data_IF_701652713345
#
_entry.id   IF_701652713345
#
_cell.length_a   1.000
_cell.length_b   1.000
_cell.length_c   1.000
_cell.angle_alpha   90.00
_cell.angle_beta   90.00
_cell.angle_gamma   90.00
#
_symmetry.space_group_name_H-M   'P 1'
#
loop_
_entity.id
_entity.type
_entity.pdbx_description
1 polymer ?
#
# COMPACT_ATOMS: atom_id res chain seq x y z
N UNK A 1 -40.81 9.51 23.71
CA UNK A 1 -40.09 10.35 22.75
C UNK A 1 -38.54 10.60 22.59
N UNK A 2 -37.91 10.91 23.50
CA UNK A 2 -36.48 10.83 23.63
C UNK A 2 -35.95 9.93 22.60
N UNK A 3 -36.17 8.80 22.88
CA UNK A 3 -35.28 7.31 22.44
C UNK A 3 -35.32 7.24 20.89
N UNK A 4 -35.92 7.96 20.39
CA UNK A 4 -36.46 7.92 18.91
C UNK A 4 -35.19 9.20 18.01
N UNK A 5 -35.11 10.11 18.97
CA UNK A 5 -34.68 11.18 18.40
C UNK A 5 -32.59 10.99 18.60
N UNK A 6 -32.58 9.71 19.53
CA UNK A 6 -30.51 9.47 19.63
C UNK A 6 -30.63 9.05 18.75
N UNK A 7 -31.70 7.61 18.41
CA UNK A 7 -31.41 6.79 17.43
C UNK A 7 -30.93 7.03 15.55
N UNK A 8 -32.67 8.50 15.25
CA UNK A 8 -31.87 9.52 14.64
C UNK A 8 -30.25 10.36 14.56
N UNK A 9 -30.03 10.92 15.33
CA UNK A 9 -28.46 11.39 15.57
C UNK A 9 -27.46 10.32 15.26
N UNK A 10 -27.87 9.28 15.93
CA UNK A 10 -26.96 8.14 15.69
C UNK A 10 -26.72 7.29 13.75
N UNK A 11 -27.90 7.36 13.50
CA UNK A 11 -28.43 7.79 11.52
C UNK A 11 -27.20 8.74 11.08
N UNK A 12 -27.35 9.69 11.75
CA UNK A 12 -26.72 10.95 10.99
C UNK A 12 -25.48 11.27 11.06
N UNK A 13 -25.41 10.75 11.94
CA UNK A 13 -23.62 10.83 12.47
C UNK A 13 -23.14 9.26 12.14
N UNK A 14 -23.85 8.82 11.53
CA UNK A 14 -22.89 7.07 10.86
C UNK A 14 -23.20 7.57 9.09
N UNK A 15 -24.34 8.41 9.00
CA UNK A 15 -24.11 8.95 7.39
C UNK A 15 -23.35 9.89 7.03
N UNK A 16 -22.75 10.42 7.91
CA UNK A 16 -21.25 11.66 7.42
C UNK A 16 -19.76 10.81 8.02
N UNK A 17 -20.24 8.96 8.05
CA UNK A 17 -18.81 8.72 7.91
C UNK A 17 -18.89 7.87 6.61
N UNK A 18 -19.89 8.02 5.86
CA UNK A 18 -19.71 7.80 4.21
C UNK A 18 -18.68 8.22 3.91
N UNK A 19 -17.68 7.16 4.02
CA UNK A 19 -16.57 6.62 2.79
C UNK A 19 -16.86 7.71 1.77
N UNK A 20 -15.97 8.79 1.54
CA UNK A 20 -15.82 10.06 0.86
C UNK A 20 -15.63 8.76 -0.32
N UNK A 21 -16.17 9.05 -1.76
CA UNK A 21 -15.45 8.73 -2.70
C UNK A 21 -15.03 9.94 -3.62
N UNK A 22 -13.81 10.63 -3.06
CA UNK A 22 -13.54 11.26 -3.37
C UNK A 22 -12.94 10.39 -5.06
N UNK A 23 -14.07 10.85 -5.94
CA UNK A 23 -13.64 10.86 -7.63
C UNK A 23 -12.41 11.88 -7.58
N UNK A 24 -10.93 11.27 -7.51
CA UNK A 24 -10.01 12.08 -8.18
C UNK A 24 -10.21 11.74 -9.41
N UNK A 25 -10.75 12.69 -10.15
CA UNK A 25 -10.60 13.22 -11.37
C UNK A 25 -9.19 13.94 -11.70
N UNK A 26 -8.10 13.29 -11.22
CA UNK A 26 -6.83 14.04 -11.00
C UNK A 26 -5.74 12.76 -11.71
N UNK A 27 -5.46 12.89 -13.16
CA UNK A 27 -4.12 11.72 -13.11
C UNK A 27 -3.44 10.98 -11.64
N UNK A 28 -3.56 9.66 -11.51
CA UNK A 28 -3.06 8.77 -10.43
C UNK A 28 -1.77 8.99 -10.69
N UNK A 29 -1.15 9.82 -9.41
CA UNK A 29 0.28 9.86 -9.66
C UNK A 29 0.47 8.78 -8.28
N UNK A 30 2.07 8.30 -8.52
CA UNK A 30 2.48 7.29 -7.36
C UNK A 30 3.88 7.77 -7.47
N UNK A 31 4.79 7.26 -6.22
CA UNK A 31 5.96 6.94 -6.07
C UNK A 31 6.56 6.06 -6.42
N UNK A 32 7.31 6.46 -7.35
CA UNK A 32 8.26 5.06 -8.29
C UNK A 32 9.60 5.44 -7.53
N UNK A 33 10.03 4.19 -6.94
CA UNK A 33 11.15 4.07 -6.49
C UNK A 33 11.90 2.72 -5.71
N UNK A 34 12.92 2.19 -6.14
CA UNK A 34 13.26 1.44 -5.60
C UNK A 34 14.47 1.43 -4.14
N UNK A 35 14.92 0.94 -3.10
CA UNK A 35 16.14 1.31 -2.55
C UNK A 35 17.25 0.59 -3.52
N UNK A 36 18.14 1.67 -2.74
CA UNK A 36 19.54 1.92 -3.74
C UNK A 36 20.34 0.23 -4.02
N UNK A 37 20.11 -0.49 -3.08
CA UNK A 37 20.73 -1.58 -3.11
C UNK A 37 20.14 -2.42 -4.54
N UNK A 38 19.38 -2.32 -4.92
CA UNK A 38 18.23 -2.73 -6.13
C UNK A 38 18.66 -2.41 -7.60
N UNK A 39 19.43 -1.07 -7.53
CA UNK A 39 20.12 -0.49 -8.40
C UNK A 39 21.28 -0.65 -8.89
N UNK A 40 22.36 -1.24 -7.27
CA UNK A 40 23.25 -1.77 -7.79
C UNK A 40 24.08 -2.74 -8.30
N UNK A 41 22.85 -3.89 -8.01
CA UNK A 41 22.55 -5.37 -8.24
C UNK A 41 21.48 -5.45 -9.54
N UNK A 42 20.83 -4.81 -10.38
CA UNK A 42 19.82 -4.47 -10.62
C UNK A 42 20.11 -5.89 -12.24
N UNK A 43 21.09 -5.38 -12.83
CA UNK A 43 21.12 -6.65 -14.37
C UNK A 43 21.83 -7.94 -13.58
N UNK A 44 22.73 -7.94 -12.59
CA UNK A 44 22.86 -9.29 -11.94
C UNK A 44 22.65 -10.07 -11.15
N UNK A 45 21.53 -9.59 -10.14
CA UNK A 45 20.81 -10.17 -9.43
C UNK A 45 19.45 -10.37 -10.69
N UNK A 46 19.34 -10.51 -11.38
CA UNK A 46 17.85 -10.50 -12.16
C UNK A 46 16.81 -10.02 -11.98
N UNK A 47 16.68 -8.88 -11.20
CA UNK A 47 15.59 -7.63 -10.94
C UNK A 47 15.39 -7.10 -12.36
N UNK A 48 16.07 -6.91 -13.22
CA UNK A 48 15.49 -6.11 -14.94
C UNK A 48 14.58 -7.47 -15.17
N UNK A 49 14.78 -8.93 -14.94
CA UNK A 49 14.22 -9.32 -15.78
C UNK A 49 12.18 -9.79 -15.02
N UNK A 50 12.22 -9.01 -13.66
CA UNK A 50 10.87 -9.24 -12.86
C UNK A 50 9.89 -7.97 -12.88
N UNK A 51 11.02 -6.99 -12.44
CA UNK A 51 10.84 -5.20 -12.16
C UNK A 51 10.81 -4.33 -13.16
N UNK A 52 9.86 -3.44 -13.17
CA UNK A 52 9.98 -2.45 -14.22
C UNK A 52 10.70 -1.57 -13.89
N UNK A 53 12.20 -1.17 -14.10
CA UNK A 53 12.85 0.08 -14.36
C UNK A 53 12.37 1.33 -13.22
N UNK A 54 12.85 1.59 -11.86
CA UNK A 54 12.11 2.35 -11.16
C UNK A 54 12.29 3.80 -11.90
N UNK A 55 11.76 4.78 -11.19
CA UNK A 55 12.38 6.16 -11.52
C UNK A 55 13.26 6.32 -10.64
N UNK A 56 13.41 6.62 -9.76
CA UNK A 56 14.93 6.48 -9.07
C UNK A 56 15.05 5.26 -7.97
N UNK A 57 16.54 4.65 -8.02
CA UNK A 57 17.18 4.70 -7.05
C UNK A 57 17.50 4.93 -5.61
N UNK A 58 16.85 4.98 -4.34
CA UNK A 58 17.31 6.09 -3.45
C UNK A 58 16.89 5.31 -2.23
N UNK A 59 17.92 5.79 -1.35
CA UNK A 59 17.55 5.49 0.43
C UNK A 59 16.41 6.26 0.76
N UNK A 60 15.97 7.15 0.39
CA UNK A 60 14.79 7.65 0.78
C UNK A 60 13.36 6.96 0.43
N UNK A 61 13.62 5.99 -0.47
CA UNK A 61 12.23 4.93 -0.92
C UNK A 61 11.89 4.29 0.06
N UNK A 62 12.53 4.55 1.70
CA UNK A 62 11.94 3.84 2.19
C UNK A 62 10.80 4.87 3.06
N UNK A 63 10.88 6.25 2.95
CA UNK A 63 10.03 6.84 3.47
C UNK A 63 10.05 8.19 2.60
N UNK A 64 9.68 8.10 1.55
CA UNK A 64 9.31 8.75 0.00
C UNK A 64 9.11 10.46 0.57
N UNK A 65 7.97 10.25 1.95
CA UNK A 65 7.17 11.64 2.43
C UNK A 65 8.16 12.65 3.62
N UNK A 66 9.53 11.55 3.88
CA UNK A 66 10.13 12.38 4.92
C UNK A 66 10.67 14.05 4.03
N UNK A 67 10.87 14.68 5.08
CA UNK A 67 11.31 16.20 5.10
C UNK A 67 12.81 15.97 4.25
N UNK A 68 12.78 16.37 3.41
CA UNK A 68 14.50 16.51 2.30
C UNK A 68 14.36 15.48 1.25
N UNK A 69 13.55 14.40 1.57
CA UNK A 69 13.39 13.16 0.92
C UNK A 69 13.41 13.92 -1.23
N UNK A 70 13.83 13.54 -2.21
CA UNK A 70 13.76 14.11 -3.66
C UNK A 70 13.04 12.29 -3.77
N UNK A 71 11.86 11.75 -3.66
CA UNK A 71 11.67 10.45 -4.49
C UNK A 71 10.99 10.83 -5.94
N UNK A 72 11.25 10.55 -6.82
CA UNK A 72 10.47 10.51 -8.03
C UNK A 72 9.16 9.62 -8.33
N UNK A 73 8.04 10.47 -8.93
CA UNK A 73 7.21 9.86 -9.09
C UNK A 73 6.22 9.38 -10.53
N UNK A 74 5.33 8.92 -10.77
CA UNK A 74 5.14 8.38 -12.54
C UNK A 74 3.39 8.54 -12.24
N UNK A 75 2.98 8.80 -13.20
CA UNK A 75 1.38 8.20 -13.51
C UNK A 75 1.41 6.94 -13.67
N UNK A 76 0.08 6.72 -13.55
CA UNK A 76 -0.28 5.26 -13.52
C UNK A 76 -1.30 5.39 -14.63
N UNK A 77 -1.43 3.82 -15.61
CA UNK A 77 -2.51 4.07 -16.15
C UNK A 77 -4.06 3.76 -15.72
N UNK A 78 -5.01 4.26 -16.34
CA UNK A 78 -6.44 4.10 -15.93
C UNK A 78 -6.83 3.61 -14.47
N UNK A 79 -6.79 4.49 -13.82
CA UNK A 79 -7.12 3.77 -12.25
C UNK A 79 -6.64 2.96 -11.27
N UNK A 80 -5.24 2.41 -12.03
CA UNK A 80 -4.67 1.68 -10.82
C UNK A 80 -4.30 1.75 -9.91
N UNK A 81 -4.08 1.31 -8.82
CA UNK A 81 -3.89 1.64 -7.81
C UNK A 81 -2.06 2.06 -7.31
N UNK A 82 -1.68 2.49 -6.63
CA UNK A 82 -0.50 2.74 -6.23
C UNK A 82 -0.45 1.54 -5.46
N UNK A 83 1.36 0.78 -5.84
CA UNK A 83 2.04 -0.40 -4.93
C UNK A 83 2.88 0.38 -3.77
N UNK A 84 3.12 -0.37 -2.56
CA UNK A 84 4.52 -0.38 -1.76
C UNK A 84 4.99 -1.76 -1.55
N UNK A 85 6.10 -2.43 -1.93
CA UNK A 85 6.32 -3.64 -1.39
C UNK A 85 7.49 -3.53 -0.87
N UNK A 86 7.83 -4.36 0.37
CA UNK A 86 9.15 -5.21 1.31
C UNK A 86 9.12 -6.27 1.30
N UNK A 87 10.49 -6.40 1.54
CA UNK A 87 11.35 -7.85 1.12
C UNK A 87 12.72 -7.71 2.08
N UNK A 88 12.51 -9.11 3.00
CA UNK A 88 13.26 -8.74 3.37
C UNK A 88 14.99 -9.49 2.68
N UNK A 89 15.93 -8.92 2.66
CA UNK A 89 17.18 -9.01 1.64
C UNK A 89 18.11 -10.15 2.64
N UNK A 90 18.63 -11.09 1.93
CA UNK A 90 19.54 -12.00 2.48
C UNK A 90 21.10 -11.34 2.35
N UNK A 91 21.06 -10.06 3.33
CA UNK A 91 22.23 -9.63 2.95
C UNK A 91 22.18 -8.70 4.30
N UNK A 92 22.82 -9.33 5.45
CA UNK A 92 23.34 -9.30 6.99
C UNK A 92 21.07 -9.18 7.53
N UNK A 93 21.69 -9.33 8.73
CA UNK A 93 20.55 -9.29 9.47
C UNK A 93 19.15 -8.19 9.64
N UNK A 94 18.32 -8.65 9.18
CA UNK A 94 17.13 -7.53 8.79
C UNK A 94 17.03 -6.46 8.07
N UNK A 95 18.30 -6.66 7.40
CA UNK A 95 17.88 -5.63 5.80
C UNK A 95 16.84 -5.25 5.12
N UNK A 96 15.94 -4.86 4.83
CA UNK A 96 15.11 -4.49 3.63
C UNK A 96 14.73 -3.94 2.89
N UNK A 97 14.39 -4.33 1.88
CA UNK A 97 14.21 -3.91 0.30
C UNK A 97 13.36 -2.88 0.23
N UNK A 98 12.90 -1.56 -0.30
CA UNK A 98 11.79 -0.97 -0.50
C UNK A 98 11.64 -0.72 -2.42
N UNK A 99 10.22 -1.27 -2.42
CA UNK A 99 9.58 -0.85 -3.66
C UNK A 99 8.46 -0.41 -3.99
N UNK A 100 8.41 1.18 -4.74
CA UNK A 100 7.03 1.52 -4.82
C UNK A 100 6.53 1.69 -5.83
N UNK A 101 5.29 2.11 -7.22
CA UNK A 101 5.22 1.94 -8.14
C UNK A 101 3.60 2.29 -8.59
N UNK A 102 3.40 1.97 -9.71
CA UNK A 102 2.25 1.13 -10.11
C UNK A 102 1.68 0.05 -10.21
N UNK A 103 0.45 -0.45 -9.72
CA UNK A 103 -0.09 -1.49 -10.08
C UNK A 103 0.00 -2.27 -11.71
N UNK A 104 -0.35 -1.23 -12.30
CA UNK A 104 0.01 -1.71 -13.84
C UNK A 104 1.36 -1.92 -14.12
N UNK A 105 2.32 -1.22 -13.93
CA UNK A 105 3.55 -1.17 -14.74
C UNK A 105 4.41 -1.80 -13.58
N UNK A 106 4.60 -1.73 -12.11
CA UNK A 106 5.48 -1.99 -11.31
C UNK A 106 6.40 -3.70 -11.73
N UNK A 107 5.60 -4.96 -12.35
CA UNK A 107 6.26 -6.03 -12.90
C UNK A 107 6.03 -5.77 -14.47
N UNK A 108 7.54 -6.52 -14.90
CA UNK A 108 7.19 -6.70 -16.33
C UNK A 108 6.39 -7.57 -16.89
N UNK A 109 6.04 -8.56 -15.97
CA UNK A 109 4.78 -9.45 -16.66
C UNK A 109 3.37 -8.93 -15.77
N UNK A 110 3.41 -8.34 -14.85
CA UNK A 110 2.66 -8.05 -14.28
C UNK A 110 2.25 -9.01 -12.86
N UNK A 111 1.15 -8.86 -12.13
CA UNK A 111 0.76 -9.98 -10.71
C UNK A 111 -0.20 -10.82 -11.59
N UNK A 112 -0.10 -11.69 -10.95
CA UNK A 112 -1.00 -13.06 -10.69
C UNK A 112 -2.65 -12.70 -10.43
N UNK A 113 -3.90 -12.25 -11.52
CA UNK A 113 -4.97 -11.92 -11.81
C UNK A 113 -5.58 -12.83 -11.03
N UNK A 114 -5.52 -13.74 -11.28
CA UNK A 114 -6.34 -15.02 -10.56
C UNK A 114 -6.16 -15.50 -8.99
N UNK A 115 -5.42 -15.12 -8.78
CA UNK A 115 -5.23 -15.24 -6.72
C UNK A 115 -5.55 -13.67 -6.14
N UNK A 116 -5.53 -13.75 -4.73
CA UNK A 116 -5.91 -12.85 -3.79
C UNK A 116 -5.37 -11.11 -4.49
N UNK A 117 -3.73 -11.28 -4.95
CA UNK A 117 -3.20 -10.70 -5.03
C UNK A 117 -3.81 -9.69 -6.58
N UNK A 118 -4.72 -10.30 -6.89
CA UNK A 118 -5.70 -9.43 -8.25
C UNK A 118 -6.37 -8.30 -7.60
N UNK A 119 -7.10 -8.87 -6.26
CA UNK A 119 -7.79 -8.12 -5.22
C UNK A 119 -7.00 -6.55 -5.20
N UNK A 120 -5.24 -6.30 -5.26
CA UNK A 120 -4.67 -5.14 -5.36
C UNK A 120 -4.61 -4.33 -6.45
N UNK A 121 -5.52 -4.50 -7.36
CA UNK A 121 -5.54 -3.38 -8.61
C UNK A 121 -7.20 -2.81 -8.11
N UNK A 122 -7.65 -3.10 -7.29
CA UNK A 122 -8.87 -2.08 -6.97
C UNK A 122 -9.24 -1.91 -5.15
N UNK A 123 -8.29 -2.40 -4.34
CA UNK A 123 -8.75 -2.46 -3.43
C UNK A 123 -7.49 -2.33 -2.32
N UNK A 124 -7.65 -1.28 -1.53
CA UNK A 124 -6.35 -1.09 -0.56
C UNK A 124 -6.46 -1.82 0.51
N UNK A 125 -5.55 -2.92 1.06
CA UNK A 125 -4.92 -3.60 1.96
C UNK A 125 -3.71 -3.78 1.32
N UNK A 126 -3.15 -4.29 2.68
CA UNK A 126 -1.83 -5.17 3.07
C UNK A 126 -1.88 -6.79 3.08
N UNK A 127 -1.19 -7.22 2.81
CA UNK A 127 -1.13 -8.86 2.49
C UNK A 127 0.68 -8.96 2.23
N UNK A 128 0.88 -10.13 2.89
CA UNK A 128 2.26 -10.87 2.76
C UNK A 128 2.13 -12.12 1.79
N UNK A 129 2.83 -11.88 0.50
CA UNK A 129 2.42 -12.79 -0.28
C UNK A 129 4.14 -13.66 -0.32
N UNK A 130 3.96 -14.98 -0.66
CA UNK A 130 5.10 -15.81 -1.34
C UNK A 130 5.43 -15.04 -3.09
N UNK A 131 7.04 -14.90 -3.46
CA UNK A 131 7.03 -13.89 -4.97
C UNK A 131 6.31 -14.88 -5.75
N UNK A 132 6.31 -16.43 -5.73
CA UNK A 132 6.28 -17.47 -6.59
C UNK A 132 4.25 -17.10 -7.07
N UNK A 133 3.47 -16.85 -6.26
CA UNK A 133 2.35 -16.14 -6.11
C UNK A 133 2.20 -14.77 -6.49
N UNK A 134 3.04 -14.06 -6.59
CA UNK A 134 2.50 -12.60 -6.94
C UNK A 134 2.77 -12.82 -8.54
N UNK A 135 3.94 -12.45 -8.97
CA UNK A 135 4.25 -12.69 -9.98
C UNK A 135 3.67 -13.95 -11.46
N UNK A 136 2.99 -13.55 -12.13
CA UNK A 136 2.10 -14.29 -13.69
C UNK A 136 3.34 -15.01 -14.12
N UNK A 137 4.96 -14.62 -14.34
CA UNK A 137 5.25 -15.13 -15.09
C UNK A 137 6.95 -15.69 -14.16
N UNK A 138 7.33 -16.86 -14.19
CA UNK A 138 8.94 -17.10 -13.77
C UNK A 138 8.82 -18.25 -12.64
N UNK A 139 9.44 -19.03 -12.58
CA UNK A 139 10.44 -19.29 -10.92
C UNK A 139 11.25 -18.61 -10.04
N UNK A 140 10.14 -17.73 -9.25
CA UNK A 140 11.76 -17.13 -8.61
C UNK A 140 11.86 -17.91 -7.56
N UNK A 141 12.69 -17.33 -6.85
CA UNK A 141 12.90 -17.72 -5.43
C UNK A 141 12.20 -18.15 -4.30
N UNK A 142 12.19 -18.50 -3.19
CA UNK A 142 11.22 -18.52 -2.19
C UNK A 142 11.77 -17.72 -1.87
N UNK A 143 10.85 -16.32 -1.64
CA UNK A 143 10.81 -15.30 -0.45
C UNK A 143 9.31 -14.87 -0.23
N UNK A 144 8.65 -14.13 1.02
CA UNK A 144 7.89 -13.44 1.40
C UNK A 144 8.10 -11.90 1.05
N UNK A 145 7.14 -11.45 0.18
CA UNK A 145 7.01 -9.72 0.19
C UNK A 145 6.04 -9.50 0.23
N UNK A 146 5.98 -8.70 1.44
CA UNK A 146 4.72 -7.67 1.84
C UNK A 146 4.30 -6.56 1.17
N UNK A 147 3.19 -7.07 0.47
CA UNK A 147 2.61 -5.74 -0.58
C UNK A 147 1.30 -5.23 0.08
N UNK A 148 1.20 -3.85 0.03
CA UNK A 148 0.36 -2.76 0.01
C UNK A 148 -0.32 -2.30 -1.06
N UNK A 149 -1.69 -1.95 -1.45
CA UNK A 149 -2.57 -1.00 -2.05
C UNK A 149 -2.76 -0.24 -1.60
N UNK A 150 -2.97 0.73 -2.34
CA UNK A 150 -3.55 1.98 -1.83
C UNK A 150 -4.33 2.55 -3.49
N UNK A 151 -5.61 3.71 -3.48
CA UNK A 151 -5.87 4.71 -4.28
C UNK A 151 -5.91 5.81 -3.86
N UNK A 152 -5.24 7.02 -4.92
CA UNK A 152 -5.06 8.42 -4.47
C UNK A 152 -3.82 8.26 -5.17
N UNK A 153 -3.36 9.74 -5.05
CA UNK A 153 -2.45 10.55 -5.24
C UNK A 153 -1.32 10.68 -4.14
N UNK A 154 0.23 9.88 -4.36
CA UNK A 154 1.10 9.63 -3.58
C UNK A 154 0.73 8.89 -2.57
N UNK A 155 -0.39 8.18 -2.20
CA UNK A 155 -0.96 7.61 -1.02
C UNK A 155 0.29 6.31 -0.96
N UNK A 156 0.70 5.69 -1.76
CA UNK A 156 2.44 4.87 -1.60
C UNK A 156 3.44 5.27 -1.10
N UNK A 157 3.44 6.47 -0.24
CA UNK A 157 4.11 7.17 0.70
C UNK A 157 4.08 6.73 2.28
N UNK A 158 3.71 6.33 2.23
CA UNK A 158 2.74 6.00 3.76
C UNK A 158 4.40 5.22 4.45
N UNK A 159 5.30 5.06 5.08
CA UNK A 159 5.86 4.02 5.99
C UNK A 159 4.87 2.99 6.40
N UNK A 160 5.63 1.54 6.02
CA UNK A 160 4.61 0.33 6.75
C UNK A 160 4.66 0.15 7.99
N UNK A 161 5.58 1.10 8.37
CA UNK A 161 5.72 1.19 10.23
C UNK A 161 4.63 1.50 10.50
N UNK A 162 3.50 1.27 11.82
CA UNK A 162 2.58 0.97 12.20
C UNK A 162 1.12 1.96 11.15
N UNK A 163 0.59 0.68 10.74
CA UNK A 163 -0.95 0.45 11.08
C UNK A 163 -1.28 -0.03 12.19
N UNK A 164 -0.74 0.52 13.14
CA UNK A 164 -1.58 0.20 14.36
C UNK A 164 -3.02 0.58 14.51
N UNK A 165 -3.99 0.73 13.85
CA UNK A 165 -5.20 0.89 13.54
C UNK A 165 -5.66 0.39 15.23
N UNK A 166 -5.48 1.62 16.07
CA UNK A 166 -6.59 1.85 17.30
C UNK A 166 -7.42 1.74 16.96
N UNK A 167 -8.24 0.91 16.50
CA UNK A 167 -10.02 1.50 16.60
C UNK A 167 -10.89 2.38 17.41
N UNK A 168 -10.23 3.82 17.16
CA UNK A 168 -10.87 5.21 18.36
C UNK A 168 -12.30 4.62 18.46
N UNK A 169 -13.20 3.53 17.55
CA UNK A 169 -14.55 2.92 17.98
C UNK A 169 -14.80 2.43 19.32
N UNK A 170 -13.92 1.48 19.95
CA UNK A 170 -13.80 0.76 21.15
C UNK A 170 -13.61 1.76 22.26
N UNK A 171 -13.20 3.00 22.03
CA UNK A 171 -13.76 3.77 23.96
C UNK A 171 -14.57 4.31 23.02
N UNK A 172 -15.42 4.27 22.73
CA UNK A 172 -16.61 5.43 22.26
C UNK A 172 -17.57 4.78 22.29
N UNK A 173 -17.94 2.89 22.04
CA UNK A 173 -18.35 1.92 22.53
C UNK A 173 -18.56 1.74 24.11
N UNK A 174 -17.58 1.13 24.57
CA UNK A 174 -16.91 1.43 26.08
C UNK A 174 -17.67 2.61 26.97
N UNK A 175 -17.61 3.80 26.68
CA UNK A 175 -18.12 5.17 26.90
C UNK A 175 -19.31 4.92 27.01
N UNK A 176 -20.23 4.58 25.75
CA UNK A 176 -21.47 4.42 25.89
C UNK A 176 -22.38 3.56 26.94
N UNK A 177 -21.39 2.81 26.96
CA UNK A 177 -22.11 0.94 27.95
C UNK A 177 -22.21 1.59 29.74
N UNK A 178 -20.99 2.28 29.86
CA UNK A 178 -20.82 2.82 31.03
C UNK A 178 -22.04 3.96 31.58
N UNK A 179 -21.90 5.00 30.37
CA UNK A 179 -23.27 6.04 30.62
C UNK A 179 -24.72 5.37 30.79
N UNK A 180 -24.68 4.56 29.99
CA UNK A 180 -26.08 3.74 29.92
C UNK A 180 -26.32 2.57 31.35
N UNK A 181 -25.57 2.33 32.18
CA UNK A 181 -25.70 1.85 33.17
C UNK A 181 -25.70 2.82 34.63
N UNK A 182 -25.92 3.89 34.87
CA UNK A 182 -25.97 4.71 35.70
C UNK A 182 -27.06 5.25 36.01
#
# INVERSE_FOLDING_TARGET
MLQLSIFILHLAFVSTYNYSPRVYSGTQKCYSCMSRYYGATWHFAGYARIYQEPRSFTESCRDPQSRGSDVQTTHCDDDSNCISMVEDLKIGTGAKGYIRGCWSSILLFGFNRTSTVGALSTHSFCHTFNLSQLVAGGKPQESSVSVCSCRGSLCNGMSLASSSALSKSFIVFLYVLLVSSL
#
